data_IF_089419729772
#
_entry.id   IF_089419729772
#
_cell.length_a   1.000
_cell.length_b   1.000
_cell.length_c   1.000
_cell.angle_alpha   90.00
_cell.angle_beta   90.00
_cell.angle_gamma   90.00
#
_symmetry.space_group_name_H-M   'P 1'
#
loop_
_entity.id
_entity.type
_entity.pdbx_description
1 polymer ?
#
# COMPACT_ATOMS: atom_id res chain seq x y z
N UNK A 1 -2.64 -7.88 -6.71
CA UNK A 1 -2.09 -9.66 -5.79
C UNK A 1 -0.62 -9.65 -6.24
N UNK A 2 -0.18 -9.50 -7.01
CA UNK A 2 1.07 -10.11 -7.60
C UNK A 2 2.18 -8.83 -6.92
N UNK A 3 1.93 -8.19 -7.57
CA UNK A 3 3.42 -7.28 -7.72
C UNK A 3 3.23 -6.28 -5.86
N UNK A 4 2.62 -6.60 -4.65
CA UNK A 4 2.73 -5.55 -4.05
C UNK A 4 3.75 -7.21 -2.86
N UNK A 5 3.97 -8.10 -2.92
CA UNK A 5 4.63 -8.99 -2.26
C UNK A 5 5.98 -8.78 -2.54
N UNK A 6 6.63 -7.73 -3.52
CA UNK A 6 8.03 -7.30 -3.34
C UNK A 6 8.41 -6.43 -2.38
N UNK A 7 7.51 -6.52 -1.45
CA UNK A 7 7.67 -5.75 0.00
C UNK A 7 8.13 -6.38 0.80
N UNK A 8 8.03 -7.70 0.50
CA UNK A 8 8.20 -8.55 1.75
C UNK A 8 9.50 -9.49 1.63
N UNK A 9 9.97 -9.34 2.57
CA UNK A 9 11.60 -10.64 2.80
C UNK A 9 11.02 -11.84 2.33
N UNK A 10 12.38 -12.67 1.62
CA UNK A 10 11.53 -14.12 1.21
C UNK A 10 11.34 -15.03 2.09
N UNK A 11 10.06 -15.86 2.27
CA UNK A 11 9.42 -16.18 3.59
C UNK A 11 8.67 -15.71 4.44
N UNK A 12 8.88 -14.10 4.41
CA UNK A 12 7.63 -13.51 4.83
C UNK A 12 5.92 -14.14 4.54
N UNK A 13 4.79 -13.60 5.62
CA UNK A 13 3.60 -13.64 5.09
C UNK A 13 3.08 -12.49 5.28
N UNK A 14 1.83 -12.08 4.74
CA UNK A 14 1.49 -10.55 4.38
C UNK A 14 0.71 -10.57 5.71
N UNK A 15 1.60 -9.49 6.68
CA UNK A 15 1.13 -8.53 7.98
C UNK A 15 0.55 -7.45 8.08
N UNK A 16 0.49 -6.79 6.94
CA UNK A 16 0.12 -5.07 6.95
C UNK A 16 -1.32 -5.15 6.48
N UNK A 17 -2.18 -4.42 6.80
CA UNK A 17 -3.56 -4.26 6.79
C UNK A 17 -4.22 -4.15 5.53
N UNK A 18 -3.23 -3.00 4.91
CA UNK A 18 -3.40 -2.63 4.00
C UNK A 18 -2.80 -3.87 2.49
N UNK A 19 -1.83 -4.40 2.88
CA UNK A 19 -1.70 -4.98 1.70
C UNK A 19 -2.36 -6.92 2.22
N UNK A 20 -2.62 -7.13 3.38
CA UNK A 20 -3.75 -8.31 3.60
C UNK A 20 -5.44 -7.62 3.28
N UNK A 21 -5.25 -6.30 2.68
CA UNK A 21 -6.81 -6.43 2.26
C UNK A 21 -6.87 -6.24 0.69
N UNK A 22 -5.96 -6.26 0.08
CA UNK A 22 -5.81 -6.35 -0.91
C UNK A 22 -5.50 -7.68 -1.37
N UNK A 23 -4.87 -8.45 -0.63
CA UNK A 23 -4.50 -9.84 -0.80
C UNK A 23 -5.88 -10.44 -1.28
N UNK A 24 -6.69 -10.25 0.08
CA UNK A 24 -7.79 -11.60 -0.20
C UNK A 24 -8.87 -11.15 -1.24
N UNK A 25 -9.24 -9.68 -1.45
CA UNK A 25 -9.82 -9.38 -2.48
C UNK A 25 -9.59 -9.71 -3.94
N UNK A 26 -8.45 -9.55 -4.28
CA UNK A 26 -7.74 -10.35 -5.53
C UNK A 26 -7.99 -11.47 -5.14
N UNK A 27 -7.05 -12.45 -4.52
CA UNK A 27 -7.52 -13.54 -4.29
C UNK A 27 -8.78 -14.23 -4.48
N UNK A 28 -10.00 -13.88 -3.60
CA UNK A 28 -11.03 -14.29 -3.38
C UNK A 28 -11.66 -14.22 -4.67
N UNK A 29 -11.67 -12.76 -5.24
CA UNK A 29 -12.28 -12.69 -6.57
C UNK A 29 -11.22 -13.77 -7.93
N UNK A 30 -10.38 -13.62 -7.60
CA UNK A 30 -9.82 -14.94 -8.68
C UNK A 30 -10.20 -16.14 -8.49
N UNK A 31 -10.24 -16.92 -7.63
CA UNK A 31 -10.87 -17.85 -7.22
C UNK A 31 -12.27 -17.73 -7.75
N UNK A 32 -13.59 -17.42 -7.14
CA UNK A 32 -14.73 -16.92 -7.75
C UNK A 32 -14.86 -16.89 -8.84
N UNK A 33 -14.03 -16.26 -9.40
CA UNK A 33 -13.99 -15.76 -11.37
C UNK A 33 -13.20 -17.25 -11.89
N UNK A 34 -12.81 -18.10 -11.29
CA UNK A 34 -11.80 -18.73 -12.27
C UNK A 34 -12.77 -19.26 -13.11
N UNK A 35 -13.86 -20.66 -13.02
CA UNK A 35 -14.61 -21.18 -13.60
C UNK A 35 -15.47 -20.91 -14.87
N UNK A 36 -15.47 -18.91 -14.31
CA UNK A 36 -15.92 -18.70 -15.44
C UNK A 36 -14.75 -17.48 -16.65
N UNK A 37 -13.79 -18.20 -16.29
CA UNK A 37 -12.64 -17.41 -16.85
C UNK A 37 -12.18 -15.78 -16.78
N UNK A 38 -13.05 -15.30 -15.43
CA UNK A 38 -12.83 -13.80 -15.15
C UNK A 38 -12.04 -12.92 -14.76
N UNK A 39 -10.50 -13.65 -14.40
CA UNK A 39 -9.14 -13.45 -14.14
C UNK A 39 -8.49 -14.78 -14.64
N UNK A 40 -7.34 -14.19 -15.43
CA UNK A 40 -6.34 -14.95 -16.02
C UNK A 40 -5.02 -15.38 -15.55
N UNK A 41 -4.36 -16.41 -15.14
CA UNK A 41 -3.00 -16.19 -15.10
C UNK A 41 -2.53 -17.45 -15.71
N UNK A 42 -1.68 -16.71 -16.37
CA UNK A 42 -0.15 -17.21 -17.29
C UNK A 42 0.62 -17.01 -17.16
N UNK A 43 1.55 -17.74 -18.23
CA UNK A 43 2.88 -17.68 -18.03
C UNK A 43 3.43 -17.69 -19.67
N UNK A 44 4.66 -16.67 -19.45
CA UNK A 44 5.69 -16.34 -20.60
C UNK A 44 6.68 -15.92 -20.53
N UNK A 45 7.37 -16.34 -20.83
CA UNK A 45 8.98 -16.04 -21.13
C UNK A 45 9.39 -16.99 -19.58
N UNK A 46 8.62 -17.46 -18.59
CA UNK A 46 9.30 -17.82 -16.93
C UNK A 46 8.68 -16.44 -16.46
N UNK A 47 6.99 -15.73 -16.51
CA UNK A 47 7.10 -14.67 -16.05
C UNK A 47 5.57 -14.93 -15.78
N UNK A 48 5.19 -14.85 -14.81
CA UNK A 48 3.62 -14.68 -14.27
C UNK A 48 3.16 -13.11 -15.24
N UNK A 49 1.89 -14.17 -15.76
CA UNK A 49 0.79 -12.32 -15.71
C UNK A 49 -0.10 -12.62 -15.27
N UNK A 50 -0.88 -11.60 -14.89
CA UNK A 50 -2.27 -12.04 -14.68
C UNK A 50 -3.12 -11.36 -15.56
N UNK A 51 -4.02 -10.94 -16.08
CA UNK A 51 -4.95 -10.84 -17.58
C UNK A 51 -6.60 -10.79 -16.75
N UNK A 52 -7.60 -9.33 -17.08
CA UNK A 52 -8.84 -9.67 -16.64
C UNK A 52 -9.33 -9.69 -17.72
N UNK A 53 -9.85 -10.60 -18.30
CA UNK A 53 -10.93 -10.87 -19.06
C UNK A 53 -12.43 -10.41 -19.28
N UNK A 54 -12.63 -10.20 -18.31
CA UNK A 54 -13.91 -9.84 -18.00
C UNK A 54 -14.24 -8.75 -16.83
N UNK A 55 -14.15 -7.10 -17.72
CA UNK A 55 -14.43 -6.31 -16.19
C UNK A 55 -15.86 -6.30 -15.61
N UNK A 56 -16.62 -6.46 -16.45
CA UNK A 56 -18.39 -6.41 -15.58
C UNK A 56 -18.34 -7.67 -15.12
N UNK A 57 -17.74 -8.99 -15.44
CA UNK A 57 -18.41 -9.78 -14.17
C UNK A 57 -17.15 -9.77 -13.12
N UNK A 58 -16.04 -9.29 -13.32
CA UNK A 58 -15.09 -8.83 -12.24
C UNK A 58 -16.03 -8.18 -10.86
N UNK A 59 -16.47 -6.56 -11.46
CA UNK A 59 -17.34 -6.09 -11.03
C UNK A 59 -18.70 -6.40 -10.01
N UNK A 60 -18.82 -7.18 -10.48
CA UNK A 60 -20.35 -8.17 -10.11
C UNK A 60 -19.79 -9.43 -9.04
N UNK A 61 -18.07 -9.24 -8.86
CA UNK A 61 -17.57 -10.28 -7.71
C UNK A 61 -16.90 -9.16 -7.03
N UNK A 62 -16.63 -8.29 -7.33
CA UNK A 62 -16.38 -7.39 -5.96
C UNK A 62 -17.85 -7.00 -5.58
N UNK A 63 -19.25 -6.56 -5.87
CA UNK A 63 -20.43 -6.55 -5.49
C UNK A 63 -20.70 -7.66 -4.64
N UNK A 64 -20.53 -8.64 -4.42
CA UNK A 64 -20.50 -9.73 -3.79
C UNK A 64 -19.94 -9.84 -2.58
N UNK A 65 -18.58 -9.71 -2.68
CA UNK A 65 -17.82 -9.59 -1.95
C UNK A 65 -18.02 -8.71 -1.16
N UNK A 66 -18.27 -7.38 -1.04
CA UNK A 66 -18.98 -6.22 -0.55
C UNK A 66 -19.91 -6.36 0.31
N UNK A 67 -20.90 -7.33 -0.24
CA UNK A 67 -22.12 -7.72 0.09
C UNK A 67 -21.70 -8.70 1.35
N UNK A 68 -20.80 -9.12 1.78
CA UNK A 68 -20.15 -10.58 2.71
C UNK A 68 -19.53 -9.85 3.49
N UNK A 69 -18.91 -9.03 3.44
CA UNK A 69 -17.52 -8.01 4.39
C UNK A 69 -18.60 -6.99 5.18
N UNK A 70 -19.94 -6.72 4.66
CA UNK A 70 -20.51 -5.43 4.95
C UNK A 70 -21.44 -6.75 5.59
N UNK A 71 -22.00 -7.71 5.39
CA UNK A 71 -22.48 -8.80 6.65
C UNK A 71 -21.55 -8.86 7.63
N UNK A 72 -20.52 -9.58 7.60
CA UNK A 72 -19.35 -9.77 8.77
C UNK A 72 -19.46 -8.87 9.22
N UNK A 73 -19.21 -7.49 9.19
CA UNK A 73 -19.01 -6.43 9.99
C UNK A 73 -20.41 -5.99 10.91
N UNK A 74 -21.18 -5.54 10.14
CA UNK A 74 -22.66 -5.54 10.64
C UNK A 74 -23.03 -6.50 11.58
N UNK A 75 -22.83 -7.89 11.63
CA UNK A 75 -22.46 -8.74 12.68
C UNK A 75 -22.19 -9.22 13.43
N UNK A 76 -20.90 -8.86 13.56
CA UNK A 76 -19.76 -8.61 14.53
C UNK A 76 -19.46 -10.36 14.36
N UNK A 77 -19.47 -11.01 13.09
CA UNK A 77 -19.02 -12.56 12.60
C UNK A 77 -17.68 -12.43 12.52
N UNK A 78 -16.84 -12.68 13.86
CA UNK A 78 -15.73 -13.15 13.52
C UNK A 78 -14.88 -13.70 12.96
N UNK A 79 -15.43 -15.40 13.28
CA UNK A 79 -15.25 -16.63 12.53
C UNK A 79 -15.09 -16.06 10.84
N UNK A 80 -16.09 -15.86 10.44
CA UNK A 80 -16.17 -15.32 9.11
C UNK A 80 -15.36 -14.73 8.66
N UNK A 81 -14.83 -13.05 9.59
CA UNK A 81 -13.78 -12.67 9.60
C UNK A 81 -12.47 -12.89 9.44
N UNK A 82 -11.91 -13.89 10.27
CA UNK A 82 -10.76 -14.52 10.47
C UNK A 82 -10.53 -15.28 9.63
N UNK A 83 -11.79 -16.07 8.99
CA UNK A 83 -12.05 -17.19 7.22
C UNK A 83 -11.02 -16.64 6.29
N UNK A 84 -12.01 -15.02 6.07
CA UNK A 84 -11.41 -14.51 4.96
C UNK A 84 -10.76 -13.99 4.83
N UNK A 85 -9.75 -13.46 6.18
CA UNK A 85 -8.58 -12.99 6.27
C UNK A 85 -7.33 -14.11 6.15
N UNK A 86 -7.24 -15.23 6.91
CA UNK A 86 -6.78 -16.12 6.60
C UNK A 86 -6.63 -17.23 5.80
N UNK A 87 -7.64 -17.05 4.67
CA UNK A 87 -7.54 -18.03 3.70
C UNK A 87 -7.06 -17.15 2.33
N UNK A 88 -7.32 -15.82 2.29
CA UNK A 88 -6.59 -15.79 1.50
C UNK A 88 -6.02 -14.01 1.23
N UNK A 89 -5.90 -13.65 2.54
CA UNK A 89 -5.12 -12.37 2.83
C UNK A 89 -3.40 -12.32 3.38
N UNK A 90 -3.41 -13.29 4.32
CA UNK A 90 -2.08 -13.75 4.38
C UNK A 90 -0.74 -14.68 4.12
N UNK A 91 -1.56 -15.28 3.08
CA UNK A 91 -0.29 -16.99 2.87
C UNK A 91 0.28 -15.86 1.53
N UNK A 92 1.55 -16.26 1.57
CA UNK A 92 2.36 -15.36 0.03
C UNK A 92 2.57 -17.33 -0.52
N UNK A 93 2.70 -17.44 -1.70
CA UNK A 93 2.90 -18.33 -3.01
C UNK A 93 4.49 -18.05 -2.55
N UNK A 94 5.53 -18.84 -2.29
CA UNK A 94 7.21 -18.96 -2.31
C UNK A 94 7.76 -18.39 -3.84
N UNK A 95 7.26 -19.57 -4.58
CA UNK A 95 7.80 -19.76 -5.79
C UNK A 95 7.42 -18.02 -6.55
N UNK A 96 6.03 -18.11 -6.24
CA UNK A 96 5.49 -16.55 -7.58
C UNK A 96 6.31 -15.41 -6.54
N UNK A 97 6.57 -15.20 -5.16
CA UNK A 97 7.67 -14.82 -4.33
C UNK A 97 8.97 -14.39 -4.96
N UNK A 98 9.25 -15.61 -4.85
CA UNK A 98 10.96 -15.25 -5.54
C UNK A 98 10.81 -14.85 -7.10
N UNK A 99 9.76 -15.06 -7.91
CA UNK A 99 9.96 -14.58 -9.23
C UNK A 99 9.66 -13.11 -9.26
N UNK A 100 8.50 -12.65 -8.47
CA UNK A 100 8.39 -10.90 -8.52
C UNK A 100 9.91 -10.08 -8.16
N UNK A 101 10.52 -10.69 -6.95
CA UNK A 101 11.53 -10.09 -5.87
C UNK A 101 12.37 -9.86 -7.36
N UNK A 102 12.64 -11.47 -8.13
CA UNK A 102 13.90 -11.24 -9.22
C UNK A 102 13.87 -10.06 -10.19
N UNK A 103 12.24 -10.25 -10.63
CA UNK A 103 11.89 -9.12 -11.86
C UNK A 103 12.11 -7.70 -11.36
N UNK A 104 11.40 -7.32 -10.13
CA UNK A 104 11.50 -6.08 -9.06
C UNK A 104 13.00 -5.65 -8.93
N UNK A 105 13.96 -6.39 -8.68
CA UNK A 105 15.04 -5.75 -8.47
C UNK A 105 15.96 -5.45 -10.01
N UNK A 106 15.65 -5.68 -11.06
CA UNK A 106 15.83 -5.55 -12.42
C UNK A 106 15.89 -3.57 -12.77
N UNK A 107 14.66 -3.67 -11.82
CA UNK A 107 13.95 -2.02 -12.21
C UNK A 107 15.03 -0.70 -11.13
N UNK A 108 15.82 -1.39 -10.02
CA UNK A 108 16.29 -0.30 -9.11
C UNK A 108 15.75 0.61 -8.65
N UNK A 109 14.03 -0.03 -8.24
CA UNK A 109 13.30 1.11 -7.45
C UNK A 109 12.75 1.08 -6.35
N UNK A 110 13.26 1.31 -4.77
CA UNK A 110 12.28 1.30 -3.44
C UNK A 110 11.03 1.02 -3.62
N UNK A 111 10.90 -0.48 -2.65
CA UNK A 111 9.31 -0.48 -2.34
C UNK A 111 8.44 0.69 -1.95
N UNK A 112 8.83 1.03 -1.32
CA UNK A 112 8.32 2.36 -0.80
C UNK A 112 8.84 3.81 -0.56
N UNK A 113 8.03 4.54 -0.96
CA UNK A 113 7.98 6.15 -1.43
C UNK A 113 7.96 6.94 0.13
N UNK A 114 8.37 8.08 -0.15
CA UNK A 114 8.77 9.13 0.78
C UNK A 114 8.26 10.38 0.09
N UNK A 115 7.88 11.73 0.89
CA UNK A 115 8.04 13.16 0.17
C UNK A 115 8.59 13.85 1.16
N UNK A 116 9.07 14.88 0.46
CA UNK A 116 9.57 16.20 1.64
C UNK A 116 8.76 17.43 1.04
N UNK A 117 8.44 18.44 2.32
CA UNK A 117 7.53 19.23 1.60
C UNK A 117 8.19 20.42 1.41
N UNK A 118 7.14 21.31 0.60
CA UNK A 118 7.96 22.56 0.11
C UNK A 118 8.08 23.29 1.04
N UNK A 119 8.50 24.45 1.28
CA UNK A 119 9.42 25.46 2.15
C UNK A 119 8.32 26.78 1.66
N UNK A 120 8.08 27.37 2.74
CA UNK A 120 7.03 28.67 2.79
C UNK A 120 7.76 29.66 3.44
N UNK A 121 8.05 30.84 2.83
CA UNK A 121 8.57 31.91 3.45
C UNK A 121 7.54 33.12 3.20
N UNK A 122 7.28 33.90 4.54
CA UNK A 122 6.41 35.26 4.27
C UNK A 122 7.45 36.26 4.56
N UNK A 123 6.94 37.49 3.59
CA UNK A 123 6.99 38.73 3.15
C UNK A 123 6.11 39.39 3.95
N UNK A 124 6.52 40.45 4.63
CA UNK A 124 5.96 41.21 5.85
C UNK A 124 6.33 42.67 5.82
N UNK A 125 4.89 43.43 5.35
CA UNK A 125 5.02 45.14 5.35
C UNK A 125 5.19 45.69 6.73
N UNK A 126 5.63 46.85 7.14
CA UNK A 126 6.34 47.75 7.94
C UNK A 126 5.39 47.69 9.00
N UNK A 127 3.80 47.28 9.04
CA UNK A 127 3.11 47.17 9.89
C UNK A 127 2.98 45.47 10.58
N UNK A 128 3.51 44.81 9.85
CA UNK A 128 3.82 43.54 10.37
C UNK A 128 2.53 42.58 9.37
N UNK A 129 1.94 43.12 8.30
CA UNK A 129 1.02 42.37 7.78
C UNK A 129 1.56 42.16 6.54
N UNK A 130 1.09 40.45 6.29
CA UNK A 130 1.88 39.26 5.48
C UNK A 130 1.37 39.97 3.92
N UNK A 131 2.07 40.51 3.31
CA UNK A 131 1.93 41.09 1.78
C UNK A 131 2.12 39.77 0.75
N UNK A 132 2.80 38.60 1.11
CA UNK A 132 3.24 37.71 0.29
C UNK A 132 3.51 36.48 0.76
N UNK A 133 3.22 35.18 0.58
CA UNK A 133 3.59 34.19 0.68
C UNK A 133 4.19 33.18 0.13
N UNK A 134 5.91 33.25 -0.56
CA UNK A 134 6.76 32.08 -1.45
C UNK A 134 7.01 31.08 -1.03
N UNK A 135 6.72 29.95 -2.10
CA UNK A 135 6.64 28.53 -2.38
C UNK A 135 7.82 27.93 -2.64
N UNK A 136 8.83 27.63 -2.00
CA UNK A 136 10.16 26.83 -2.84
C UNK A 136 9.98 25.29 -2.38
N UNK A 137 10.60 24.75 -3.49
CA UNK A 137 10.52 23.00 -3.61
C UNK A 137 11.93 22.64 -3.21
N UNK A 138 11.90 22.33 -2.41
CA UNK A 138 13.47 21.49 -1.94
C UNK A 138 13.44 20.19 -2.34
N UNK A 139 14.86 19.51 -2.95
CA UNK A 139 15.02 18.31 -3.17
C UNK A 139 15.86 17.96 -2.48
N UNK A 140 16.24 18.33 -1.34
CA UNK A 140 17.34 17.91 -0.65
C UNK A 140 16.31 16.77 0.59
N UNK A 141 16.03 15.80 0.98
CA UNK A 141 15.60 15.03 2.71
C UNK A 141 16.91 15.70 3.44
N UNK A 142 17.87 15.97 3.31
CA UNK A 142 18.50 15.42 4.50
C UNK A 142 19.22 17.16 4.84
N UNK A 143 18.97 18.04 4.02
CA UNK A 143 19.26 19.52 4.01
C UNK A 143 17.80 19.52 5.29
N UNK A 144 16.26 19.49 4.47
CA UNK A 144 15.48 19.73 4.82
C UNK A 144 15.10 19.29 5.89
N UNK A 145 15.47 17.98 6.77
CA UNK A 145 15.26 17.41 7.69
C UNK A 145 16.52 18.35 9.22
N UNK A 146 17.54 18.27 8.73
CA UNK A 146 18.28 19.37 9.37
C UNK A 146 17.70 20.38 9.90
N UNK A 147 17.17 21.23 9.00
CA UNK A 147 16.74 22.31 8.93
C UNK A 147 15.78 22.68 10.24
N UNK A 148 14.31 20.98 9.74
CA UNK A 148 13.47 20.90 10.89
C UNK A 148 14.12 20.65 12.14
N UNK A 149 14.71 19.62 12.51
CA UNK A 149 15.85 19.42 13.66
C UNK A 149 15.88 20.81 14.10
N UNK A 150 16.53 21.86 13.71
CA UNK A 150 17.30 23.13 13.75
C UNK A 150 15.79 24.05 14.59
N UNK A 151 15.07 24.41 13.65
CA UNK A 151 14.42 25.61 13.57
C UNK A 151 12.85 24.91 14.59
N UNK A 152 12.38 23.70 14.27
CA UNK A 152 10.78 23.13 15.01
C UNK A 152 11.17 22.03 15.98
N UNK A 153 12.21 22.15 16.83
CA UNK A 153 12.88 21.13 17.44
C UNK A 153 12.43 21.53 18.68
N UNK A 154 10.72 21.85 19.45
CA UNK A 154 10.74 22.06 20.33
C UNK A 154 10.43 21.81 22.01
N UNK A 155 11.13 19.89 21.67
CA UNK A 155 10.29 18.98 22.84
C UNK A 155 11.61 18.80 23.43
N UNK A 156 12.01 18.48 24.44
CA UNK A 156 12.65 18.11 25.12
C UNK A 156 13.56 16.91 24.90
N UNK A 157 14.24 16.32 24.71
CA UNK A 157 15.25 15.08 24.78
C UNK A 157 14.43 14.00 25.83
N UNK A 158 14.28 14.33 26.86
CA UNK A 158 13.58 13.59 27.61
C UNK A 158 12.03 14.08 28.00
N UNK A 159 10.80 13.10 27.41
CA UNK A 159 9.74 13.74 27.91
C UNK A 159 9.03 12.67 29.27
N UNK A 160 9.58 12.79 29.75
CA UNK A 160 9.29 11.96 31.08
C UNK A 160 8.12 12.71 31.89
N UNK A 161 7.12 12.27 32.31
CA UNK A 161 6.03 12.23 33.17
C UNK A 161 6.49 12.12 34.61
N UNK A 162 7.17 13.26 35.83
CA UNK A 162 7.60 13.36 37.06
C UNK A 162 6.82 12.48 37.30
#
# INVERSE_FOLDING_TARGET
MITQIRRLELGDEIEESHMRNRAWVSNWCYEKGLEAGVIKKYKKEGKIYVDVADYEALQGLFGDLLKEVQRIKSQGDYEAAKALVEGYGVKVNRTLHEEVLARSEALGSAPYGGFINPWMDATMDADGNITHVELSYPDNFTAQMKSYSSIFNFLPDVNALN
#
